data_IF_168449925266
#
_entry.id   IF_168449925266
#
_cell.length_a   1.000
_cell.length_b   1.000
_cell.length_c   1.000
_cell.angle_alpha   90.00
_cell.angle_beta   90.00
_cell.angle_gamma   90.00
#
_symmetry.space_group_name_H-M   'P 1'
#
loop_
_entity.id
_entity.type
_entity.pdbx_description
1 polymer ?
#
# COMPACT_ATOMS: atom_id res chain seq x y z
N UNK A 1 -48.86 31.86 -5.10
CA UNK A 1 -47.64 33.04 -4.38
C UNK A 1 -46.90 32.28 -3.49
N UNK A 2 -46.57 31.41 -3.49
CA UNK A 2 -46.09 30.08 -2.89
C UNK A 2 -45.06 30.63 -1.61
N UNK A 3 -45.93 30.78 -0.22
CA UNK A 3 -44.57 30.98 1.05
C UNK A 3 -44.22 29.97 1.13
N UNK A 4 -43.99 28.71 0.67
CA UNK A 4 -43.43 27.46 0.60
C UNK A 4 -41.41 27.81 -0.27
N UNK A 5 -41.99 28.46 -1.53
CA UNK A 5 -40.73 28.58 -2.46
C UNK A 5 -40.06 29.63 -1.58
N UNK A 6 -40.35 30.47 -0.96
CA UNK A 6 -39.17 31.22 -0.26
C UNK A 6 -38.59 30.72 0.77
N UNK A 7 -39.11 29.96 1.56
CA UNK A 7 -38.41 29.10 2.41
C UNK A 7 -37.48 27.95 2.34
N UNK A 8 -37.72 27.40 1.14
CA UNK A 8 -37.16 26.54 0.66
C UNK A 8 -35.77 27.27 0.26
N UNK A 9 -35.41 28.37 -0.50
CA UNK A 9 -34.60 29.09 -0.88
C UNK A 9 -33.89 30.14 0.28
N UNK A 10 -34.39 30.50 1.36
CA UNK A 10 -34.19 30.65 2.81
C UNK A 10 -33.12 29.91 3.53
N UNK A 11 -33.68 28.67 3.76
CA UNK A 11 -33.33 26.94 3.88
C UNK A 11 -32.04 26.81 2.84
N UNK A 12 -31.77 26.90 1.76
CA UNK A 12 -30.83 26.53 0.80
C UNK A 12 -29.69 27.46 1.23
N UNK A 13 -30.15 28.98 1.15
CA UNK A 13 -29.27 30.29 1.32
C UNK A 13 -28.71 30.03 3.13
N UNK A 14 -29.52 29.73 4.28
CA UNK A 14 -28.36 29.24 5.04
C UNK A 14 -28.13 28.26 5.52
N UNK A 15 -28.05 26.94 4.51
CA UNK A 15 -27.01 26.19 4.11
C UNK A 15 -25.95 26.78 3.41
N UNK A 16 -25.79 26.92 2.52
CA UNK A 16 -24.33 27.65 1.84
C UNK A 16 -23.78 28.94 2.54
N UNK A 17 -24.37 29.19 3.68
CA UNK A 17 -23.89 30.49 4.10
C UNK A 17 -23.29 29.89 5.81
N UNK A 18 -24.15 29.04 6.60
CA UNK A 18 -24.10 28.24 7.49
C UNK A 18 -23.11 27.38 7.29
N UNK A 19 -23.11 26.33 6.59
CA UNK A 19 -22.49 25.08 6.24
C UNK A 19 -22.62 23.98 7.07
N UNK A 20 -22.61 22.83 6.41
CA UNK A 20 -23.11 21.57 7.51
C UNK A 20 -21.73 21.34 8.41
N UNK A 21 -21.33 22.28 8.78
CA UNK A 21 -19.39 21.44 9.67
C UNK A 21 -19.27 22.25 11.01
N UNK A 22 -19.62 21.73 12.14
CA UNK A 22 -18.91 21.72 13.39
C UNK A 22 -18.03 22.74 13.22
N UNK A 23 -17.26 23.26 12.48
CA UNK A 23 -16.17 24.44 12.54
C UNK A 23 -17.11 25.70 14.12
N UNK A 24 -16.19 25.80 15.20
CA UNK A 24 -15.62 26.56 15.79
C UNK A 24 -15.57 28.08 15.72
N UNK A 25 -17.00 29.00 14.75
CA UNK A 25 -17.09 30.05 14.42
C UNK A 25 -16.63 31.10 15.68
N UNK A 26 -15.40 31.81 15.45
CA UNK A 26 -15.42 33.03 16.46
C UNK A 26 -16.77 33.81 15.88
N UNK A 27 -17.27 34.03 16.57
CA UNK A 27 -19.07 34.66 15.95
C UNK A 27 -18.31 36.97 16.39
N UNK A 28 -17.32 36.80 16.25
CA UNK A 28 -17.40 38.30 16.39
C UNK A 28 -17.17 39.01 15.40
N UNK A 29 -16.62 38.62 13.67
CA UNK A 29 -16.65 39.18 12.55
C UNK A 29 -17.80 39.39 11.60
N UNK A 30 -18.34 39.80 11.05
CA UNK A 30 -19.54 39.55 10.31
C UNK A 30 -18.68 39.02 9.20
N UNK A 31 -19.30 37.80 8.35
CA UNK A 31 -18.58 37.06 6.91
C UNK A 31 -18.24 38.32 5.90
N UNK A 32 -18.79 39.38 5.97
CA UNK A 32 -18.39 40.78 4.73
C UNK A 32 -17.33 41.25 5.17
N UNK A 33 -16.80 41.10 6.22
CA UNK A 33 -15.57 41.40 6.78
C UNK A 33 -14.59 40.58 6.91
N UNK A 34 -14.57 38.90 6.50
CA UNK A 34 -13.83 38.03 6.06
C UNK A 34 -13.49 37.99 4.81
N UNK A 35 -14.81 38.40 3.99
CA UNK A 35 -14.57 38.30 2.74
C UNK A 35 -13.88 39.60 2.06
N UNK A 36 -14.11 40.55 2.54
CA UNK A 36 -13.19 41.73 2.37
C UNK A 36 -11.66 41.38 2.97
N UNK A 37 -11.46 40.86 3.86
CA UNK A 37 -9.94 40.34 4.25
C UNK A 37 -9.45 39.28 3.10
N UNK A 38 -10.42 38.49 2.92
CA UNK A 38 -9.91 36.94 1.90
C UNK A 38 -9.55 38.01 0.82
N UNK A 39 -10.59 38.75 -0.35
CA UNK A 39 -10.46 39.45 -1.05
C UNK A 39 -9.11 40.92 -1.21
N UNK A 40 -8.90 41.30 0.25
CA UNK A 40 -7.74 42.02 0.04
C UNK A 40 -6.68 41.10 -0.17
N UNK A 41 -5.84 40.01 0.53
CA UNK A 41 -5.26 39.02 1.03
C UNK A 41 -5.12 38.88 -0.88
N UNK A 42 -6.22 38.04 -1.49
CA UNK A 42 -6.61 37.78 -3.13
C UNK A 42 -5.67 38.76 -3.73
N UNK A 43 -6.13 40.09 -3.93
CA UNK A 43 -5.93 41.20 -4.83
C UNK A 43 -4.07 41.35 -4.12
N UNK A 44 -3.68 41.33 -2.69
CA UNK A 44 -2.13 41.21 -2.98
C UNK A 44 -1.56 39.94 -3.43
N UNK A 45 -1.89 39.03 -3.30
CA UNK A 45 -1.22 37.53 -4.24
C UNK A 45 -1.69 37.83 -5.82
N UNK A 46 -2.83 38.39 -6.12
CA UNK A 46 -3.17 38.92 -7.63
C UNK A 46 -2.06 39.85 -7.91
N UNK A 47 -1.45 40.20 -7.25
CA UNK A 47 -0.45 41.71 -7.38
C UNK A 47 0.85 41.09 -7.61
N UNK A 48 1.36 40.47 -6.19
CA UNK A 48 2.56 39.37 -6.37
C UNK A 48 3.23 38.59 -7.27
N UNK A 49 2.07 37.70 -8.01
CA UNK A 49 2.13 37.13 -8.80
C UNK A 49 1.46 37.39 -10.07
N UNK A 50 2.84 37.94 -11.02
CA UNK A 50 2.68 38.20 -12.39
C UNK A 50 1.42 37.29 -13.40
N UNK A 51 2.20 35.78 -13.16
CA UNK A 51 1.45 34.23 -13.60
C UNK A 51 0.00 33.99 -13.36
N UNK A 52 -0.48 34.66 -12.42
CA UNK A 52 -1.94 34.42 -12.17
C UNK A 52 -2.62 35.66 -12.57
N UNK A 53 -2.20 36.68 -13.13
CA UNK A 53 -2.49 37.85 -14.13
C UNK A 53 -3.00 37.30 -15.00
N UNK A 54 -1.26 36.87 -16.08
CA UNK A 54 -1.24 36.40 -17.57
C UNK A 54 -2.12 35.35 -17.45
N UNK A 55 -2.35 34.58 -16.62
CA UNK A 55 -3.60 33.33 -16.53
C UNK A 55 -5.08 34.24 -16.50
N UNK A 56 -4.79 34.85 -15.80
CA UNK A 56 -6.48 35.37 -15.66
C UNK A 56 -7.06 36.54 -17.27
N UNK A 57 -5.76 36.59 -18.01
CA UNK A 57 -5.74 37.18 -18.87
C UNK A 57 -6.42 36.43 -19.74
N UNK A 58 -5.65 35.54 -20.32
CA UNK A 58 -5.68 34.57 -21.25
C UNK A 58 -6.77 33.37 -20.91
N UNK A 59 -7.72 33.54 -19.67
CA UNK A 59 -8.31 32.87 -19.02
C UNK A 59 -9.58 33.75 -19.60
N UNK A 60 -9.90 34.83 -19.25
CA UNK A 60 -10.72 35.90 -19.86
C UNK A 60 -11.27 35.83 -21.36
N UNK A 61 -9.88 35.64 -21.89
CA UNK A 61 -9.80 35.58 -23.68
C UNK A 61 -10.43 34.56 -24.09
N UNK A 62 -9.95 33.39 -22.90
CA UNK A 62 -10.63 31.77 -23.86
C UNK A 62 -11.86 31.36 -22.90
N UNK A 63 -12.28 32.41 -21.79
CA UNK A 63 -13.54 31.60 -21.55
C UNK A 63 -14.64 31.30 -22.43
N UNK A 64 -15.01 32.17 -23.57
CA UNK A 64 -16.12 31.98 -24.52
C UNK A 64 -15.65 30.23 -25.05
N UNK A 65 -14.17 29.59 -25.27
CA UNK A 65 -14.20 28.90 -26.02
C UNK A 65 -14.11 27.63 -25.31
N UNK A 66 -13.88 27.82 -24.16
CA UNK A 66 -14.01 27.18 -22.67
C UNK A 66 -14.87 26.66 -22.30
N UNK A 67 -16.23 27.72 -22.75
CA UNK A 67 -18.14 27.10 -22.28
C UNK A 67 -18.34 26.03 -23.31
N UNK A 68 -18.43 24.98 -22.38
CA UNK A 68 -18.96 23.83 -23.54
C UNK A 68 -20.11 23.89 -24.49
N UNK A 69 -20.97 25.36 -24.34
CA UNK A 69 -22.19 25.48 -24.87
C UNK A 69 -21.81 25.87 -26.42
N UNK A 70 -20.86 26.90 -26.50
CA UNK A 70 -20.12 27.69 -27.46
C UNK A 70 -18.86 27.11 -28.67
N UNK A 71 -18.17 26.40 -27.79
CA UNK A 71 -17.16 25.66 -28.02
C UNK A 71 -17.61 24.79 -29.39
N UNK A 72 -16.45 24.70 -30.84
CA UNK A 72 -16.33 24.45 -31.99
C UNK A 72 -17.43 23.51 -31.94
N UNK A 73 -17.70 22.39 -31.47
CA UNK A 73 -18.59 21.24 -31.03
C UNK A 73 -19.83 21.41 -31.46
N UNK A 74 -20.60 22.36 -31.21
CA UNK A 74 -21.60 22.99 -30.66
C UNK A 74 -22.16 23.59 -32.70
N UNK A 75 -21.44 23.76 -33.30
CA UNK A 75 -20.98 24.73 -34.54
C UNK A 75 -21.39 23.52 -35.24
N UNK A 76 -19.80 22.93 -35.20
CA UNK A 76 -19.97 21.22 -36.01
C UNK A 76 -21.30 20.59 -36.02
N UNK A 77 -21.91 20.41 -34.57
CA UNK A 77 -23.64 19.58 -34.68
C UNK A 77 -24.47 20.25 -35.23
N UNK A 78 -24.50 21.55 -35.71
CA UNK A 78 -25.49 22.51 -36.08
C UNK A 78 -25.25 22.40 -37.73
N UNK A 79 -23.95 22.14 -38.26
CA UNK A 79 -23.20 21.92 -39.53
C UNK A 79 -23.20 20.73 -40.58
N UNK A 80 -23.37 19.34 -39.00
CA UNK A 80 -23.66 17.70 -39.90
C UNK A 80 -25.30 17.43 -39.90
N UNK A 81 -24.77 17.45 -40.92
CA UNK A 81 -26.65 17.09 -41.78
C UNK A 81 -26.38 15.71 -40.90
N UNK A 82 -28.41 15.24 -40.97
CA UNK A 82 -28.49 14.20 -40.43
C UNK A 82 -27.57 12.75 -40.95
N UNK A 83 -27.59 13.01 -42.29
CA UNK A 83 -27.15 11.47 -43.44
C UNK A 83 -25.72 11.38 -42.95
N UNK A 84 -24.87 12.96 -42.44
CA UNK A 84 -23.45 12.79 -41.90
C UNK A 84 -23.47 11.92 -40.53
N UNK A 85 -24.27 12.34 -40.15
CA UNK A 85 -24.50 11.34 -38.68
C UNK A 85 -24.63 10.48 -38.78
N UNK A 86 -25.56 9.89 -39.55
CA UNK A 86 -25.68 8.36 -39.95
C UNK A 86 -24.06 7.67 -40.37
N UNK A 87 -23.66 8.41 -41.11
CA UNK A 87 -22.68 7.68 -41.83
C UNK A 87 -21.09 7.64 -40.99
N UNK A 88 -21.47 8.37 -40.02
CA UNK A 88 -20.39 8.62 -38.59
C UNK A 88 -20.85 7.46 -37.58
N UNK A 89 -21.65 7.11 -37.24
CA UNK A 89 -22.69 6.21 -36.51
C UNK A 89 -22.45 4.93 -36.86
N UNK A 90 -22.67 4.26 -38.21
CA UNK A 90 -21.93 3.45 -38.87
C UNK A 90 -20.54 3.30 -38.94
N UNK A 91 -19.95 4.41 -39.00
CA UNK A 91 -18.55 4.01 -39.47
C UNK A 91 -17.89 3.41 -37.83
N UNK A 92 -18.62 4.23 -37.08
CA UNK A 92 -18.49 4.08 -35.64
C UNK A 92 -18.82 3.33 -34.83
N UNK A 93 -19.67 2.34 -35.50
CA UNK A 93 -20.77 1.17 -35.10
C UNK A 93 -19.39 0.23 -34.15
N UNK A 94 -18.54 -0.24 -34.99
CA UNK A 94 -17.04 -1.52 -34.61
C UNK A 94 -16.95 -1.09 -33.42
N UNK A 95 -16.77 0.04 -32.87
CA UNK A 95 -15.61 0.71 -31.86
C UNK A 95 -16.52 0.96 -30.97
N UNK A 96 -18.03 1.51 -31.11
CA UNK A 96 -18.71 1.81 -30.20
C UNK A 96 -19.04 0.11 -29.39
N UNK A 97 -18.81 -0.53 -30.06
CA UNK A 97 -19.19 -2.24 -29.78
C UNK A 97 -18.07 -2.34 -28.71
N UNK A 98 -17.09 -2.47 -29.87
CA UNK A 98 -15.75 -2.92 -28.56
C UNK A 98 -15.53 -2.25 -27.11
N UNK A 99 -15.77 -0.56 -27.16
CA UNK A 99 -15.89 -0.10 -26.48
C UNK A 99 -17.29 -0.42 -25.35
N UNK A 100 -17.97 -0.49 -25.21
CA UNK A 100 -19.23 -0.99 -24.56
C UNK A 100 -18.82 -2.35 -23.98
N UNK A 101 -18.35 -3.22 -25.34
CA UNK A 101 -17.79 -4.77 -24.27
C UNK A 101 -16.46 -4.11 -23.42
N UNK A 102 -15.92 -3.18 -23.55
CA UNK A 102 -14.89 -3.06 -22.66
C UNK A 102 -14.91 -1.95 -21.26
N UNK A 103 -16.20 -1.49 -21.24
CA UNK A 103 -17.07 -1.12 -20.50
C UNK A 103 -17.29 -2.31 -19.33
N UNK A 104 -18.48 -2.90 -20.20
CA UNK A 104 -19.20 -4.24 -19.33
C UNK A 104 -17.85 -5.06 -18.31
N UNK A 105 -16.42 -5.62 -19.11
CA UNK A 105 -15.71 -5.83 -18.49
C UNK A 105 -15.41 -5.32 -17.31
N UNK A 106 -15.04 -3.69 -17.63
CA UNK A 106 -14.46 -2.70 -16.58
C UNK A 106 -15.63 -2.51 -15.28
N UNK A 107 -16.49 -2.64 -15.72
CA UNK A 107 -18.03 -2.94 -14.47
C UNK A 107 -17.69 -4.41 -14.11
N UNK A 108 -17.10 -4.97 -14.66
CA UNK A 108 -17.57 -6.83 -14.16
C UNK A 108 -15.96 -6.86 -13.17
N UNK A 109 -15.12 -5.86 -13.21
CA UNK A 109 -13.69 -5.86 -12.73
C UNK A 109 -13.98 -4.72 -11.51
N UNK A 110 -14.76 -4.24 -10.90
CA UNK A 110 -15.38 -2.90 -9.90
C UNK A 110 -15.59 -3.82 -8.67
N UNK A 111 -15.68 -4.64 -8.76
CA UNK A 111 -16.05 -5.79 -7.44
C UNK A 111 -14.28 -6.35 -7.30
N UNK A 112 -13.65 -6.53 -7.75
CA UNK A 112 -11.98 -6.48 -7.49
C UNK A 112 -11.65 -5.66 -6.85
N UNK A 113 -11.82 -4.17 -7.19
CA UNK A 113 -10.99 -2.62 -6.69
C UNK A 113 -11.56 -2.63 -5.85
N UNK A 114 -13.10 -2.98 -5.69
CA UNK A 114 -13.58 -2.43 -4.35
C UNK A 114 -14.04 -3.34 -3.10
N UNK A 115 -13.34 -5.02 -3.64
CA UNK A 115 -13.26 -5.72 -2.97
C UNK A 115 -13.43 -5.13 -1.42
N UNK A 116 -14.11 -5.58 -0.33
CA UNK A 116 -13.98 -5.92 1.14
C UNK A 116 -12.74 -6.51 1.98
N UNK A 117 -12.09 -7.54 0.91
CA UNK A 117 -10.81 -8.00 1.21
C UNK A 117 -9.50 -7.69 1.38
N UNK A 118 -9.33 -6.27 0.85
CA UNK A 118 -8.31 -5.37 0.80
C UNK A 118 -8.77 -4.38 2.30
N UNK A 119 -9.71 -3.84 2.51
CA UNK A 119 -9.48 -3.36 3.72
C UNK A 119 -9.35 -4.32 5.33
N UNK A 120 -9.31 -5.63 5.06
CA UNK A 120 -8.34 -6.63 5.97
C UNK A 120 -6.93 -6.07 5.93
N UNK A 121 -6.41 -6.08 4.52
CA UNK A 121 -5.19 -5.59 4.32
C UNK A 121 -4.52 -4.80 5.77
N UNK A 122 -5.23 -3.70 5.05
CA UNK A 122 -4.82 -2.42 6.48
C UNK A 122 -4.39 -2.59 8.41
N UNK A 123 -5.47 -3.68 8.24
CA UNK A 123 -5.27 -3.95 9.49
C UNK A 123 -4.73 -5.41 9.87
N UNK A 124 -4.03 -6.19 9.01
CA UNK A 124 -3.37 -7.49 8.80
C UNK A 124 -1.88 -6.85 8.80
N UNK A 125 -1.28 -5.64 7.97
CA UNK A 125 -0.24 -5.26 7.98
C UNK A 125 0.37 -4.89 9.18
N UNK A 126 -0.16 -4.20 10.12
CA UNK A 126 0.62 -4.02 11.57
C UNK A 126 0.46 -5.04 12.58
N UNK A 127 -0.11 -6.21 12.10
CA UNK A 127 -0.35 -8.01 13.02
C UNK A 127 0.97 -8.53 12.48
N UNK A 128 1.29 -8.03 11.17
CA UNK A 128 2.20 -9.13 10.32
C UNK A 128 3.53 -8.63 11.15
N UNK A 129 3.79 -7.46 11.43
CA UNK A 129 5.20 -6.70 11.56
C UNK A 129 5.69 -7.22 12.95
N UNK A 130 4.89 -7.52 14.28
CA UNK A 130 5.08 -8.43 15.11
C UNK A 130 5.53 -9.19 15.31
N UNK A 131 5.05 -10.23 14.02
CA UNK A 131 4.93 -11.93 14.00
C UNK A 131 6.32 -11.71 13.23
N UNK A 132 6.71 -10.84 12.56
CA UNK A 132 8.05 -11.35 11.44
C UNK A 132 9.09 -11.07 12.38
N UNK A 133 9.18 -9.92 13.57
CA UNK A 133 10.14 -9.54 14.59
C UNK A 133 10.36 -11.09 15.41
N UNK A 134 9.09 -11.34 15.80
CA UNK A 134 9.30 -13.09 16.91
C UNK A 134 9.97 -13.78 15.80
N UNK A 135 9.36 -13.91 14.68
CA UNK A 135 9.97 -15.41 13.55
C UNK A 135 11.49 -14.97 13.50
N UNK A 136 11.91 -13.82 13.71
CA UNK A 136 13.42 -13.57 13.20
C UNK A 136 14.32 -14.21 14.58
N UNK A 137 13.57 -13.64 16.02
CA UNK A 137 14.12 -14.00 16.92
C UNK A 137 14.51 -15.55 16.63
N UNK A 138 13.05 -16.41 16.93
CA UNK A 138 13.25 -17.57 16.56
C UNK A 138 14.28 -18.48 16.00
N UNK A 139 14.45 -17.54 14.85
CA UNK A 139 15.67 -18.64 13.82
C UNK A 139 16.53 -18.29 14.25
N UNK A 140 16.82 -17.02 15.13
CA UNK A 140 18.56 -16.93 15.83
C UNK A 140 18.46 -17.72 17.24
N UNK A 141 17.45 -18.22 17.90
CA UNK A 141 17.60 -18.90 18.81
C UNK A 141 17.57 -20.06 18.69
N UNK A 142 16.96 -20.63 17.07
CA UNK A 142 17.20 -22.26 16.86
C UNK A 142 18.56 -22.12 16.17
N UNK A 143 19.55 -21.35 15.70
CA UNK A 143 20.31 -21.70 15.26
C UNK A 143 21.32 -22.07 16.45
N UNK A 144 20.83 -20.48 17.78
CA UNK A 144 21.97 -21.05 18.52
C UNK A 144 22.17 -22.51 19.19
N UNK A 145 20.99 -22.61 19.34
CA UNK A 145 20.84 -23.90 20.15
C UNK A 145 21.32 -25.10 18.84
N UNK A 146 21.22 -24.77 17.75
CA UNK A 146 21.73 -26.05 16.98
C UNK A 146 23.46 -25.97 16.88
N UNK A 147 23.88 -24.47 17.33
CA UNK A 147 25.41 -24.48 17.60
C UNK A 147 26.00 -25.29 18.48
N UNK A 148 25.30 -24.90 19.49
CA UNK A 148 25.47 -25.69 21.15
C UNK A 148 25.10 -27.00 21.03
N UNK A 149 24.02 -27.91 20.64
CA UNK A 149 23.94 -29.16 20.56
C UNK A 149 25.18 -29.60 19.65
N UNK A 150 25.61 -29.14 18.59
CA UNK A 150 26.34 -29.40 17.23
C UNK A 150 28.14 -29.79 18.51
N UNK A 151 28.31 -27.98 19.26
CA UNK A 151 29.44 -28.58 19.63
C UNK A 151 29.75 -29.60 20.69
N UNK A 152 28.11 -30.01 21.21
CA UNK A 152 28.09 -31.07 22.72
C UNK A 152 28.31 -32.30 22.09
N UNK A 153 27.78 -32.76 20.56
CA UNK A 153 27.91 -33.68 19.94
C UNK A 153 29.68 -34.27 19.50
N UNK A 154 30.33 -33.12 19.33
CA UNK A 154 31.38 -32.96 18.66
C UNK A 154 32.48 -33.49 20.12
N UNK A 155 32.04 -32.41 21.27
CA UNK A 155 32.68 -32.85 22.25
C UNK A 155 32.60 -34.47 23.22
N UNK A 156 31.01 -34.71 22.59
CA UNK A 156 30.93 -36.38 23.11
C UNK A 156 31.47 -37.05 22.03
N UNK A 157 31.63 -37.08 21.29
CA UNK A 157 32.01 -38.29 20.42
C UNK A 157 34.25 -37.73 20.33
N UNK A 158 34.79 -36.68 20.68
CA UNK A 158 35.36 -36.80 21.82
C UNK A 158 35.80 -37.35 23.02
N UNK A 159 34.99 -37.58 23.56
CA UNK A 159 35.46 -38.18 24.64
C UNK A 159 35.23 -39.66 24.62
N UNK A 160 34.18 -40.09 23.55
CA UNK A 160 33.98 -41.41 23.01
C UNK A 160 35.57 -42.00 22.60
N UNK A 161 36.16 -41.28 21.57
CA UNK A 161 37.15 -41.61 21.03
C UNK A 161 38.77 -41.54 22.28
N UNK A 162 38.58 -41.11 22.65
CA UNK A 162 39.36 -41.01 23.56
C UNK A 162 39.54 -42.22 24.96
N UNK A 163 38.16 -42.15 25.39
CA UNK A 163 37.55 -43.75 26.14
C UNK A 163 38.28 -44.85 25.26
N UNK A 164 38.28 -44.67 23.88
CA UNK A 164 38.30 -46.01 23.09
C UNK A 164 39.98 -46.05 22.86
N UNK A 165 40.61 -44.86 22.92
CA UNK A 165 41.95 -45.11 23.26
C UNK A 165 42.34 -45.79 24.19
N UNK A 166 42.07 -45.65 25.27
CA UNK A 166 42.32 -45.66 26.88
C UNK A 166 42.24 -47.07 26.83
N UNK A 167 40.79 -47.87 26.75
CA UNK A 167 40.25 -48.98 26.50
C UNK A 167 41.08 -50.28 25.45
N UNK A 168 41.84 -49.71 24.27
CA UNK A 168 43.07 -50.22 23.63
C UNK A 168 44.45 -50.27 24.26
N UNK A 169 44.44 -49.26 25.06
CA UNK A 169 45.80 -49.39 25.93
C UNK A 169 46.01 -50.16 26.90
N UNK A 170 44.77 -50.51 27.23
CA UNK A 170 44.70 -51.44 28.80
C UNK A 170 44.49 -52.26 28.06
N UNK A 171 43.89 -52.84 27.03
CA UNK A 171 43.85 -54.19 26.20
C UNK A 171 45.38 -55.10 26.19
N UNK A 172 46.24 -53.58 25.69
CA UNK A 172 47.81 -53.95 25.13
C UNK A 172 48.56 -54.04 26.22
N UNK A 173 48.14 -53.17 27.13
CA UNK A 173 48.59 -53.86 28.87
C UNK A 173 48.06 -55.38 29.39
N UNK A 174 46.71 -55.84 29.44
CA UNK A 174 46.39 -57.00 29.58
C UNK A 174 47.13 -58.08 28.77
N UNK A 175 47.39 -57.82 27.45
CA UNK A 175 47.71 -58.68 26.66
C UNK A 175 48.98 -58.90 27.11
N UNK A 176 50.05 -58.05 27.22
CA UNK A 176 51.27 -58.19 27.50
C UNK A 176 51.70 -58.42 28.52
N UNK A 177 50.79 -58.54 30.28
CA UNK A 177 50.77 -59.04 31.23
C UNK A 177 50.79 -60.74 31.31
N UNK A 178 49.65 -61.04 30.20
CA UNK A 178 49.13 -62.27 30.20
C UNK A 178 50.12 -63.31 29.86
N UNK A 179 50.70 -62.61 28.75
CA UNK A 179 51.47 -63.05 28.16
C UNK A 179 53.15 -63.40 28.27
N UNK A 180 53.40 -62.42 29.11
CA UNK A 180 54.33 -62.46 30.33
C UNK A 180 54.35 -64.18 31.42
N UNK A 181 53.32 -64.05 32.09
CA UNK A 181 52.65 -64.79 32.80
C UNK A 181 52.52 -66.41 32.31
N UNK A 182 52.33 -66.11 31.19
CA UNK A 182 51.93 -67.43 30.29
C UNK A 182 53.24 -68.42 30.46
N UNK A 183 54.35 -67.07 29.71
CA UNK A 183 55.83 -67.75 29.96
C UNK A 183 56.19 -68.15 30.73
N UNK A 184 56.38 -67.73 31.60
CA UNK A 184 56.69 -67.84 33.37
C UNK A 184 56.27 -69.29 33.29
N UNK A 185 54.98 -69.77 33.51
CA UNK A 185 54.02 -70.57 34.15
C UNK A 185 54.62 -72.10 32.98
N UNK A 186 54.90 -71.70 31.96
CA UNK A 186 55.73 -72.27 30.69
C UNK A 186 57.19 -73.10 31.69
N UNK A 187 57.62 -71.79 31.70
CA UNK A 187 59.01 -72.20 32.39
C UNK A 187 59.14 -72.99 33.58
N UNK A 188 58.02 -72.76 34.49
CA UNK A 188 58.00 -73.96 35.67
C UNK A 188 57.46 -75.00 35.49
N UNK A 189 56.76 -75.17 34.22
CA UNK A 189 56.07 -76.51 34.14
C UNK A 189 57.22 -77.40 33.60
N UNK A 190 58.47 -77.14 32.94
CA UNK A 190 59.57 -77.43 32.51
C UNK A 190 60.70 -78.36 33.56
#
# INVERSE_FOLDING_TARGET
>A
MDEHGFEARLRHLEYILAGQTNIPRNTKTSTTKRIDELKKELYTLYKTNKPIKDFMERYDTHVKLLDPADSTLAMERELLTTDTKLELLLAASDDLEKFAAQVRQVKSLEHVVSGSEYDALDTLGPQLSPLEAKHAEQAKQLDDITKRISQSMDSYNGIVNTLSEIFISWDDILSTMETHVTALERQRTK
#
